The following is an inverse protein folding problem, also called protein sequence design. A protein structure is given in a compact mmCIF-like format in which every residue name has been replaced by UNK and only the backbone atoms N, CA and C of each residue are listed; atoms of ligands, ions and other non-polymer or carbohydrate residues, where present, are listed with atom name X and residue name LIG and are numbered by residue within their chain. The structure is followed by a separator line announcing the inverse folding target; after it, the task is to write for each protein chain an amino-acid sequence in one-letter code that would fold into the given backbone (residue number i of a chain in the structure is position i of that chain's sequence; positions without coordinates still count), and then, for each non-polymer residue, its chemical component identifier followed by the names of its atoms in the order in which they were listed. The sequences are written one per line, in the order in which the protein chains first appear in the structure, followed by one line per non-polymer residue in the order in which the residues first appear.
data_IF_739743808347
#
_entry.id   IF_739743808347
#
_cell.length_a   1.000
_cell.length_b   1.000
_cell.length_c   1.000
_cell.angle_alpha   90.00
_cell.angle_beta   90.00
_cell.angle_gamma   90.00
#
_symmetry.space_group_name_H-M   'P 1'
#
loop_
_entity.id
_entity.type
_entity.pdbx_description
1 polymer ?
#
# COMPACT_ATOMS: atom_id res chain seq x y z
N UNK A 1 -26.03 -15.90 3.38
CA UNK A 1 -25.09 -15.48 5.09
C UNK A 1 -26.50 -14.31 5.44
N UNK A 2 -26.77 -14.27 6.37
CA UNK A 2 -27.76 -13.66 6.57
C UNK A 2 -26.80 -12.23 7.49
N UNK A 3 -26.96 -10.99 6.80
CA UNK A 3 -26.10 -9.87 7.67
C UNK A 3 -26.78 -9.32 8.25
N UNK A 4 -26.38 -10.31 9.56
CA UNK A 4 -27.09 -9.78 11.05
C UNK A 4 -25.77 -9.63 12.17
N UNK A 5 -25.66 -8.01 11.94
CA UNK A 5 -24.29 -8.02 13.24
C UNK A 5 -25.02 -7.82 14.36
N UNK A 6 -24.48 -8.04 15.22
CA UNK A 6 -24.72 -8.32 16.52
C UNK A 6 -24.73 -6.65 17.00
N UNK A 7 -25.56 -6.33 18.21
CA UNK A 7 -25.00 -5.00 18.71
C UNK A 7 -23.99 -5.05 19.76
N UNK A 8 -23.18 -4.05 19.36
CA UNK A 8 -21.65 -3.56 19.41
C UNK A 8 -20.69 -4.45 18.89
N UNK A 9 -21.17 -4.98 18.16
CA UNK A 9 -19.96 -5.65 16.52
C UNK A 9 -18.64 -4.90 16.39
N UNK A 10 -17.64 -5.56 16.82
CA UNK A 10 -16.42 -4.83 16.58
C UNK A 10 -15.33 -4.85 15.55
N UNK A 11 -14.79 -4.41 14.34
CA UNK A 11 -13.52 -4.68 14.03
C UNK A 11 -12.73 -3.33 13.94
N UNK A 12 -11.67 -4.12 13.50
CA UNK A 12 -10.53 -2.83 13.17
C UNK A 12 -10.00 -2.19 11.98
N UNK A 13 -10.04 -0.63 12.02
CA UNK A 13 -9.78 0.35 10.87
C UNK A 13 -8.58 -0.27 10.01
N UNK A 14 -8.45 -1.10 9.18
CA UNK A 14 -7.40 -1.22 8.22
C UNK A 14 -6.04 -1.86 8.60
N UNK A 15 -4.89 -1.27 8.69
CA UNK A 15 -3.41 -2.07 8.53
C UNK A 15 -3.14 -2.35 10.10
N UNK A 16 -2.29 -3.47 10.38
CA UNK A 16 -1.59 -3.65 11.44
C UNK A 16 -0.20 -3.61 10.79
N UNK A 17 0.77 -3.74 12.67
CA UNK A 17 1.46 -3.60 11.84
C UNK A 17 2.71 -4.94 11.63
N UNK A 18 3.35 -4.35 10.64
CA UNK A 18 3.89 -5.42 9.64
C UNK A 18 5.82 -5.39 10.51
N UNK A 19 5.77 -6.86 10.43
CA UNK A 19 7.28 -7.34 11.12
C UNK A 19 8.51 -6.98 10.03
N UNK A 20 9.56 -7.24 10.98
CA UNK A 20 11.06 -6.60 9.90
C UNK A 20 10.99 -7.80 9.29
N UNK A 21 10.57 -9.14 9.24
CA UNK A 21 10.42 -10.45 8.25
C UNK A 21 9.85 -9.77 7.21
N UNK A 22 8.71 -9.39 6.76
CA UNK A 22 7.83 -9.08 5.76
C UNK A 22 8.70 -7.75 5.14
N UNK A 23 9.10 -6.83 6.01
CA UNK A 23 9.66 -5.78 5.65
C UNK A 23 10.61 -6.16 4.76
N UNK A 24 12.07 -7.20 5.19
CA UNK A 24 12.87 -7.45 4.82
C UNK A 24 13.22 -8.16 3.41
N UNK A 25 11.57 -8.93 3.98
CA UNK A 25 11.45 -10.05 2.43
C UNK A 25 10.79 -9.13 1.17
N UNK A 26 10.44 -8.04 1.52
CA UNK A 26 9.45 -7.35 0.35
C UNK A 26 10.69 -6.27 -0.61
N UNK A 27 11.90 -5.85 0.55
CA UNK A 27 12.98 -5.29 -0.17
C UNK A 27 13.66 -6.66 -0.63
N UNK A 28 13.97 -7.69 -0.06
CA UNK A 28 15.00 -8.38 -0.95
C UNK A 28 14.40 -9.38 -2.17
N UNK A 29 12.50 -8.80 -2.13
CA UNK A 29 11.93 -9.13 -3.36
C UNK A 29 12.41 -8.20 -4.29
N UNK A 30 12.12 -6.87 -4.04
CA UNK A 30 12.05 -5.87 -5.45
C UNK A 30 14.25 -5.50 -5.92
N UNK A 31 14.62 -6.18 -5.01
CA UNK A 31 16.25 -6.59 -5.53
C UNK A 31 16.52 -7.91 -5.58
N UNK A 32 15.57 -8.94 -5.91
CA UNK A 32 15.40 -10.05 -6.90
C UNK A 32 16.65 -11.23 -6.01
N UNK A 33 16.70 -10.88 -4.63
CA UNK A 33 17.16 -11.65 -3.74
C UNK A 33 16.10 -12.59 -3.23
N UNK A 34 14.54 -12.63 -3.56
CA UNK A 34 13.95 -13.61 -2.76
C UNK A 34 12.86 -13.91 -4.17
N UNK A 35 11.99 -15.17 -4.32
CA UNK A 35 11.45 -15.47 -5.12
C UNK A 35 9.56 -15.16 -4.80
N UNK A 36 8.72 -14.80 -5.99
CA UNK A 36 7.81 -14.18 -5.31
C UNK A 36 6.68 -15.40 -4.46
N UNK A 37 7.05 -16.48 -4.90
CA UNK A 37 6.39 -17.57 -4.47
C UNK A 37 7.01 -17.69 -2.31
N UNK A 38 8.50 -17.41 -2.31
CA UNK A 38 8.67 -17.33 -0.97
C UNK A 38 8.13 -16.22 -0.37
N UNK A 39 8.23 -15.05 -0.99
CA UNK A 39 7.55 -13.59 -0.46
C UNK A 39 6.38 -14.04 -0.23
N UNK A 40 5.19 -14.67 -0.89
CA UNK A 40 3.93 -14.50 -0.85
C UNK A 40 3.95 -15.08 0.54
N UNK A 41 4.91 -16.87 0.81
CA UNK A 41 4.51 -17.63 1.80
C UNK A 41 4.45 -16.63 3.08
N UNK A 42 5.49 -15.63 3.30
CA UNK A 42 5.80 -15.15 4.23
C UNK A 42 4.23 -14.12 4.46
N UNK A 43 4.14 -13.36 3.49
CA UNK A 43 2.98 -12.60 3.60
C UNK A 43 1.96 -13.19 4.03
N UNK A 44 1.40 -14.38 3.31
CA UNK A 44 0.42 -15.33 3.73
C UNK A 44 0.30 -15.67 5.60
N UNK A 45 1.47 -16.37 6.23
CA UNK A 45 1.93 -16.40 7.42
C UNK A 45 1.83 -15.77 8.11
N UNK A 46 2.22 -14.03 7.67
CA UNK A 46 1.69 -13.21 8.48
C UNK A 46 0.47 -13.08 8.52
N UNK A 47 -0.17 -12.74 7.58
CA UNK A 47 -1.95 -12.37 7.48
C UNK A 47 -2.43 -13.36 8.56
N UNK A 48 -2.16 -14.63 8.37
CA UNK A 48 -2.52 -15.71 9.40
C UNK A 48 -2.73 -15.49 10.76
N UNK A 49 -1.22 -14.79 10.92
CA UNK A 49 -0.96 -14.48 12.48
C UNK A 49 -1.89 -13.33 13.02
N UNK A 50 -2.19 -12.08 12.07
CA UNK A 50 -2.70 -11.23 12.43
C UNK A 50 -4.51 -11.40 12.32
N UNK A 51 -4.60 -12.50 11.24
CA UNK A 51 -6.58 -12.58 12.04
C UNK A 51 -6.03 -13.96 12.96
N UNK A 52 -5.61 -14.52 13.53
CA UNK A 52 -5.59 -15.47 14.80
C UNK A 52 -5.45 -14.67 16.02
N UNK A 53 -4.84 -13.29 15.86
CA UNK A 53 -4.69 -12.01 16.68
C UNK A 53 -6.20 -11.58 16.93
N UNK A 54 -6.61 -11.13 15.77
CA UNK A 54 -8.28 -10.54 16.29
C UNK A 54 -9.21 -11.81 16.54
N UNK A 55 -8.88 -13.06 16.29
CA UNK A 55 -9.80 -14.28 16.89
C UNK A 55 -9.55 -14.32 18.42
N UNK A 56 -8.27 -14.14 18.77
CA UNK A 56 -8.27 -14.41 19.82
C UNK A 56 -8.89 -13.13 20.76
N UNK A 57 -8.78 -12.39 20.53
CA UNK A 57 -9.08 -10.71 21.14
C UNK A 57 -10.82 -10.64 20.84
N UNK A 58 -11.32 -11.78 20.46
CA UNK A 58 -13.28 -11.48 20.21
C UNK A 58 -13.49 -10.22 19.17
N UNK A 59 -12.30 -9.98 18.20
CA UNK A 59 -12.78 -9.06 17.07
C UNK A 59 -13.93 -9.83 16.11
N UNK A 60 -15.19 -9.35 15.67
CA UNK A 60 -16.31 -9.70 15.38
C UNK A 60 -16.37 -9.87 13.65
N UNK A 61 -15.30 -8.36 13.12
CA UNK A 61 -15.14 -8.95 11.60
C UNK A 61 -13.76 -8.60 11.36
N UNK A 62 -13.13 -9.82 10.96
CA UNK A 62 -11.81 -9.71 10.64
C UNK A 62 -11.22 -8.87 9.43
N UNK A 63 -9.92 -8.33 9.71
CA UNK A 63 -9.04 -7.90 8.73
C UNK A 63 -7.92 -8.41 8.60
N UNK A 64 -7.35 -8.65 7.14
CA UNK A 64 -5.98 -8.64 6.32
C UNK A 64 -5.10 -8.00 7.04
N UNK A 65 -5.41 -6.87 7.92
CA UNK A 65 -4.07 -5.78 8.36
C UNK A 65 -3.54 -5.24 7.11
N UNK A 66 -3.65 -5.07 6.10
CA UNK A 66 -3.12 -4.27 4.94
C UNK A 66 -1.72 -5.05 4.23
N UNK A 67 -1.36 -5.60 5.07
CA UNK A 67 0.20 -6.55 4.85
C UNK A 67 1.04 -6.47 3.85
N UNK A 68 -0.03 -6.94 2.59
CA UNK A 68 0.56 -6.93 1.17
C UNK A 68 0.88 -5.64 1.37
N UNK A 69 0.09 -4.26 1.48
CA UNK A 69 0.02 -3.20 0.75
C UNK A 69 1.25 -1.90 1.24
N UNK A 70 1.86 -1.26 0.28
CA UNK A 70 2.97 -0.67 0.67
C UNK A 70 2.16 0.64 1.42
N UNK A 71 1.62 1.67 0.77
CA UNK A 71 0.80 2.61 0.89
C UNK A 71 -0.60 3.05 0.46
N UNK A 72 -1.73 3.31 0.90
CA UNK A 72 -2.56 3.47 0.43
C UNK A 72 -2.68 4.20 -1.31
N UNK A 73 -1.96 5.27 -1.67
CA UNK A 73 -1.94 6.19 -2.66
C UNK A 73 -1.28 5.34 -3.79
N UNK A 74 -0.17 4.75 -3.82
CA UNK A 74 0.57 3.49 -4.44
C UNK A 74 -0.55 2.35 -5.25
N UNK A 75 -1.00 1.95 -4.07
CA UNK A 75 -2.16 0.93 -4.24
C UNK A 75 -3.33 0.75 -5.29
N UNK A 76 -3.84 2.22 -5.02
CA UNK A 76 -5.04 3.03 -5.77
C UNK A 76 -4.46 3.63 -7.00
N UNK A 77 -3.03 4.38 -7.00
CA UNK A 77 -2.57 4.55 -8.57
C UNK A 77 -2.06 3.37 -9.47
N UNK A 78 -1.41 2.49 -8.62
CA UNK A 78 -1.46 0.74 -9.43
C UNK A 78 -2.26 0.29 -10.22
N UNK A 79 -3.71 0.63 -10.33
CA UNK A 79 -4.75 0.15 -10.56
C UNK A 79 -5.66 1.24 -11.82
N UNK A 80 -5.12 2.21 -11.70
CA UNK A 80 -5.81 3.21 -12.54
C UNK A 80 -4.80 2.98 -13.42
N UNK A 81 -5.34 3.80 -14.86
CA UNK A 81 -4.68 4.14 -16.39
C UNK A 81 -4.75 5.35 -16.28
N UNK A 82 -3.89 6.25 -16.37
CA UNK A 82 -3.51 7.85 -16.87
C UNK A 82 -3.35 8.55 -15.41
N UNK A 83 -2.89 7.62 -14.20
CA UNK A 83 -1.44 7.48 -13.07
C UNK A 83 -0.72 7.24 -13.04
N UNK A 84 0.70 8.39 -12.33
CA UNK A 84 1.75 7.95 -12.52
C UNK A 84 2.55 8.57 -10.90
N UNK A 85 3.42 7.33 -10.75
CA UNK A 85 4.01 7.36 -9.14
C UNK A 85 5.20 8.46 -9.82
N UNK A 86 5.17 9.70 -9.20
CA UNK A 86 5.92 10.81 -9.56
C UNK A 86 6.78 11.13 -8.04
N UNK A 87 8.00 11.40 -7.71
CA UNK A 87 8.47 12.19 -6.76
C UNK A 87 8.21 13.79 -6.86
N UNK A 88 8.83 14.57 -6.09
CA UNK A 88 9.22 15.74 -6.50
C UNK A 88 9.98 16.40 -7.16
N UNK A 89 11.26 15.76 -7.61
CA UNK A 89 12.22 15.84 -8.49
C UNK A 89 11.25 15.24 -9.68
N UNK A 90 10.83 14.65 -9.77
CA UNK A 90 10.17 13.73 -11.21
C UNK A 90 8.84 15.20 -11.81
N UNK A 91 8.69 16.15 -10.64
CA UNK A 91 7.47 17.04 -10.83
C UNK A 91 8.29 18.44 -10.87
N UNK A 92 9.47 18.62 -10.78
CA UNK A 92 9.99 20.08 -11.38
C UNK A 92 9.53 20.49 -13.06
N UNK A 93 9.71 19.57 -13.94
CA UNK A 93 9.56 20.24 -15.36
C UNK A 93 8.10 20.81 -15.42
N UNK A 94 7.35 20.19 -14.41
CA UNK A 94 5.70 20.66 -14.64
C UNK A 94 5.40 22.17 -13.76
N UNK A 95 6.74 22.10 -12.89
CA UNK A 95 5.85 23.46 -11.89
C UNK A 95 6.81 24.82 -12.87
N UNK A 96 5.87 26.07 -12.40
CA UNK A 96 5.71 27.34 -13.37
C UNK A 96 7.07 27.78 -12.64
N UNK A 97 7.36 27.98 -11.26
CA UNK A 97 8.31 28.72 -10.45
C UNK A 97 9.04 27.47 -9.48
N UNK A 98 10.38 26.61 -10.09
CA UNK A 98 10.68 25.62 -9.86
C UNK A 98 11.57 26.17 -8.73
N UNK A 99 12.13 27.68 -8.29
CA UNK A 99 12.89 27.82 -7.47
C UNK A 99 12.09 28.55 -6.14
N UNK A 100 11.14 29.00 -6.30
CA UNK A 100 10.30 28.83 -4.86
C UNK A 100 9.73 27.75 -4.36
N UNK A 101 9.50 26.50 -5.19
CA UNK A 101 9.33 25.35 -5.27
C UNK A 101 10.54 24.36 -4.82
N UNK A 102 11.75 24.57 -4.33
CA UNK A 102 13.15 24.22 -3.84
C UNK A 102 13.00 24.59 -3.07
N UNK A 103 12.94 26.11 -2.76
CA UNK A 103 13.16 26.84 -1.45
C UNK A 103 12.19 26.20 -0.60
N UNK A 104 10.96 25.70 -1.03
CA UNK A 104 9.91 25.06 0.04
C UNK A 104 10.06 23.75 0.67
N UNK A 105 11.03 22.74 -0.50
CA UNK A 105 11.47 21.43 -0.30
C UNK A 105 12.68 21.68 1.03
N UNK A 106 13.35 22.91 0.89
CA UNK A 106 14.37 22.67 1.89
C UNK A 106 14.23 23.28 3.14
N UNK A 107 12.90 24.27 2.95
CA UNK A 107 12.92 25.07 4.39
C UNK A 107 12.24 23.44 4.97
N UNK A 108 11.30 22.69 4.25
CA UNK A 108 10.40 21.31 5.04
C UNK A 108 11.35 20.53 5.71
N UNK A 109 13.04 20.85 5.41
CA UNK A 109 13.35 19.16 5.39
C UNK A 109 12.90 17.90 4.59
N UNK A 110 12.59 18.68 3.18
CA UNK A 110 11.78 17.23 2.38
C UNK A 110 12.86 16.85 1.39
N UNK A 111 13.32 15.93 1.39
CA UNK A 111 14.59 15.31 0.30
C UNK A 111 13.51 15.20 -0.81
N UNK A 112 13.71 15.65 -2.33
CA UNK A 112 12.84 15.79 -3.13
C UNK A 112 12.31 14.26 -3.89
N UNK A 113 13.45 13.66 -3.40
CA UNK A 113 13.14 12.26 -4.23
C UNK A 113 12.70 10.93 -3.17
N UNK A 114 12.42 11.30 -1.57
CA UNK A 114 11.83 10.67 -0.45
C UNK A 114 10.54 10.49 -0.77
N UNK A 115 9.55 10.93 -1.72
CA UNK A 115 8.18 10.89 -1.62
C UNK A 115 8.20 10.87 -3.21
N UNK A 116 7.12 9.64 -2.97
CA UNK A 116 6.28 9.53 -4.59
C UNK A 116 4.63 9.61 -4.79
N UNK A 117 4.04 10.65 -5.23
CA UNK A 117 2.85 10.62 -5.30
C UNK A 117 2.24 10.13 -6.37
N UNK A 118 1.12 9.23 -6.19
CA UNK A 118 0.11 9.48 -7.77
C UNK A 118 -0.19 11.06 -8.17
N UNK A 119 0.34 11.09 -8.98
CA UNK A 119 0.03 12.26 -9.81
C UNK A 119 -0.88 11.57 -11.39
N UNK A 120 -1.95 12.64 -11.32
CA UNK A 120 -3.10 12.38 -13.14
C UNK A 120 -2.47 12.88 -14.26
N UNK A 121 -1.52 11.92 -14.80
CA UNK A 121 -1.20 12.24 -16.17
C UNK A 121 -1.89 12.17 -17.47
N UNK A 122 -3.26 11.96 -17.10
CA UNK A 122 -3.97 11.63 -18.19
C UNK A 122 -5.52 11.42 -17.59
N UNK A 123 -6.71 11.16 -18.56
CA UNK A 123 -7.67 10.70 -18.26
C UNK A 123 -7.78 9.60 -17.03
N UNK A 124 -8.39 9.63 -16.16
CA UNK A 124 -8.89 8.12 -15.41
C UNK A 124 -9.23 7.30 -15.74
N UNK A 125 -9.05 6.24 -15.61
CA UNK A 125 -9.91 5.06 -16.06
C UNK A 125 -9.33 3.98 -15.14
N UNK A 126 -10.13 2.94 -14.81
CA UNK A 126 -10.06 1.43 -14.03
C UNK A 126 -9.13 0.74 -14.93
N UNK A 127 -7.66 0.05 -14.87
CA UNK A 127 -7.13 -0.61 -15.60
C UNK A 127 -8.27 -2.30 -15.42
N UNK A 128 -8.23 -2.52 -16.64
CA UNK A 128 -9.47 -3.72 -16.67
C UNK A 128 -8.47 -5.11 -16.23
N UNK A 129 -7.25 -5.00 -15.87
CA UNK A 129 -6.30 -6.17 -15.87
C UNK A 129 -6.00 -6.92 -14.21
N UNK A 130 -6.47 -6.34 -13.41
CA UNK A 130 -5.93 -6.63 -12.10
C UNK A 130 -6.84 -7.09 -11.28
N UNK A 131 -8.36 -7.46 -11.60
CA UNK A 131 -8.89 -8.34 -11.10
C UNK A 131 -9.13 -9.99 -11.61
N UNK A 132 -7.86 -11.03 -11.64
CA UNK A 132 -7.80 -12.14 -11.43
C UNK A 132 -8.09 -12.55 -10.09
N UNK A 133 -9.48 -12.67 -9.71
CA UNK A 133 -10.02 -13.82 -8.42
C UNK A 133 -8.60 -14.18 -8.12
N UNK A 134 -8.27 -13.92 -7.18
CA UNK A 134 -7.19 -15.12 -6.45
C UNK A 134 -8.30 -16.55 -5.97
N UNK A 135 -8.52 -17.24 -6.65
CA UNK A 135 -8.77 -18.31 -6.15
C UNK A 135 -9.11 -18.60 -4.65
N UNK A 136 -10.32 -19.20 -4.12
CA UNK A 136 -10.16 -19.35 -2.76
C UNK A 136 -9.30 -20.38 -2.11
#
# INVERSE_FOLDING_TARGET
MSKHFLPFTSSLIGSMPRTKELLSGKRRLQNGQLSQEDYEAILLRETEEVIRLQERNGVDILTGGELSRDNYVSFVAEKLEGATMMSMADMLPYMEDKQGFEEILDTLDVPAVSIKNAICTGKIQKERKSFKRRNP
#
